data_IF_371022860657
#
_entry.id   IF_371022860657
#
_cell.length_a   1.000
_cell.length_b   1.000
_cell.length_c   1.000
_cell.angle_alpha   90.00
_cell.angle_beta   90.00
_cell.angle_gamma   90.00
#
_symmetry.space_group_name_H-M   'P 1'
#
loop_
_entity.id
_entity.type
_entity.pdbx_description
1 polymer ?
#
# COMPACT_ATOMS: atom_id res chain seq x y z
N UNK A 1 41.35 15.09 6.05
CA UNK A 1 39.86 16.19 5.96
C UNK A 1 39.11 15.51 5.15
N UNK A 2 38.15 14.89 6.59
CA UNK A 2 36.95 14.12 5.83
C UNK A 2 35.97 15.40 5.78
N UNK A 3 35.55 15.79 4.97
CA UNK A 3 34.26 16.72 4.61
C UNK A 3 32.87 15.81 4.73
N UNK A 4 32.74 15.95 6.26
CA UNK A 4 30.86 15.52 6.63
C UNK A 4 30.23 15.78 5.74
N UNK A 5 29.56 14.45 4.97
CA UNK A 5 28.41 14.65 4.27
C UNK A 5 27.17 15.01 4.87
N UNK A 6 26.38 16.28 5.07
CA UNK A 6 25.53 16.32 6.10
C UNK A 6 24.19 15.21 6.00
N UNK A 7 24.49 14.68 7.08
CA UNK A 7 22.86 13.98 7.67
C UNK A 7 22.15 14.58 7.76
N UNK A 8 21.05 15.02 6.51
CA UNK A 8 19.57 15.36 6.27
C UNK A 8 19.54 15.71 4.96
N UNK A 9 19.94 15.30 4.25
CA UNK A 9 19.12 15.70 2.83
C UNK A 9 18.49 14.13 2.38
N UNK A 10 17.22 14.03 2.93
CA UNK A 10 16.51 12.97 2.30
C UNK A 10 15.69 13.63 0.85
N UNK A 11 16.29 13.44 -0.15
CA UNK A 11 16.04 14.19 -1.25
C UNK A 11 14.04 13.94 -1.57
N UNK A 12 14.23 14.87 -1.12
CA UNK A 12 12.35 14.91 -1.05
C UNK A 12 12.03 15.39 -2.86
N UNK A 13 11.69 14.26 -3.49
CA UNK A 13 11.22 14.54 -5.13
C UNK A 13 9.59 14.13 -5.05
N UNK A 14 8.66 14.45 -4.07
CA UNK A 14 7.22 14.41 -4.68
C UNK A 14 6.56 15.59 -5.17
N UNK A 15 7.06 15.34 -6.42
CA UNK A 15 5.96 16.08 -7.43
C UNK A 15 5.79 14.84 -8.37
N UNK A 16 4.00 15.55 -8.42
CA UNK A 16 2.93 15.01 -9.19
C UNK A 16 3.42 15.28 -10.91
N UNK A 17 3.74 13.85 -11.42
CA UNK A 17 3.78 14.14 -12.91
C UNK A 17 2.73 14.86 -13.38
N UNK A 18 2.86 15.61 -13.85
CA UNK A 18 1.92 16.50 -14.11
C UNK A 18 1.20 16.36 -15.51
N UNK A 19 1.00 14.77 -16.29
CA UNK A 19 0.51 14.19 -17.12
C UNK A 19 -0.32 13.38 -16.10
N UNK A 20 0.24 12.68 -15.37
CA UNK A 20 -0.80 12.13 -14.43
C UNK A 20 -1.90 12.37 -13.45
N UNK A 21 -2.19 13.65 -13.08
CA UNK A 21 -3.07 13.55 -12.63
C UNK A 21 -4.18 14.18 -13.43
N UNK A 22 -3.52 14.57 -14.74
CA UNK A 22 -4.54 14.88 -16.23
C UNK A 22 -5.16 13.10 -16.20
N UNK A 23 -4.20 12.29 -16.26
CA UNK A 23 -4.70 10.85 -16.19
C UNK A 23 -6.05 9.79 -15.01
N UNK A 24 -5.24 10.88 -13.68
CA UNK A 24 -6.15 10.38 -12.73
C UNK A 24 -7.86 10.81 -13.33
N UNK A 25 -7.54 12.16 -13.88
CA UNK A 25 -8.63 12.97 -14.09
C UNK A 25 -9.59 12.86 -15.06
N UNK A 26 -9.19 11.82 -15.91
CA UNK A 26 -9.59 11.19 -17.17
C UNK A 26 -10.36 9.86 -16.61
N UNK A 27 -10.13 9.27 -15.71
CA UNK A 27 -10.30 7.78 -15.15
C UNK A 27 -11.51 8.30 -14.00
N UNK A 28 -11.60 9.34 -12.84
CA UNK A 28 -11.96 9.87 -12.46
C UNK A 28 -13.79 10.34 -12.87
N UNK A 29 -13.13 11.49 -14.00
CA UNK A 29 -14.44 11.59 -15.11
C UNK A 29 -15.13 10.56 -15.38
N UNK A 30 -14.83 9.46 -15.66
CA UNK A 30 -15.29 8.05 -16.31
C UNK A 30 -16.09 7.02 -15.03
N UNK A 31 -15.63 7.55 -13.96
CA UNK A 31 -16.32 7.13 -12.52
C UNK A 31 -15.38 5.82 -12.16
N UNK A 32 -14.32 5.27 -13.09
CA UNK A 32 -13.66 4.49 -12.69
C UNK A 32 -12.49 4.73 -11.97
N UNK A 33 -12.36 3.00 -10.80
CA UNK A 33 -11.70 3.63 -9.74
C UNK A 33 -9.85 3.38 -10.10
N UNK A 34 -9.35 4.43 -9.51
CA UNK A 34 -8.03 4.72 -9.93
C UNK A 34 -7.47 3.60 -8.74
N UNK A 35 -6.56 2.53 -9.40
CA UNK A 35 -5.64 1.44 -8.80
C UNK A 35 -4.12 2.29 -8.43
N UNK A 36 -4.28 2.58 -7.40
CA UNK A 36 -2.65 2.77 -7.12
C UNK A 36 -1.99 1.84 -6.43
N UNK A 37 -0.85 1.96 -6.94
CA UNK A 37 0.08 0.85 -6.51
C UNK A 37 1.20 1.21 -5.64
N UNK A 38 1.49 0.49 -4.33
CA UNK A 38 2.57 0.80 -3.39
C UNK A 38 3.51 -0.29 -3.38
N UNK A 39 5.15 0.52 -3.65
CA UNK A 39 5.94 -1.15 -3.75
C UNK A 39 6.98 -0.08 -3.37
N UNK A 40 8.51 -0.16 -3.07
CA UNK A 40 9.59 -0.21 -3.12
C UNK A 40 10.89 -0.86 -3.30
N UNK A 41 12.15 0.09 -3.90
CA UNK A 41 13.03 -0.40 -4.64
C UNK A 41 14.00 0.04 -3.70
N UNK A 42 15.83 -0.86 -4.04
CA UNK A 42 16.45 -0.63 -3.49
C UNK A 42 17.04 0.62 -4.52
N UNK A 43 18.29 1.47 -4.10
CA UNK A 43 18.72 2.51 -4.67
C UNK A 43 20.28 2.09 -4.94
N UNK A 44 21.04 1.46 -3.50
CA UNK A 44 22.14 1.95 -3.45
C UNK A 44 21.56 1.39 -1.58
N UNK A 45 23.63 1.04 -1.36
CA UNK A 45 23.78 0.34 -0.25
C UNK A 45 23.35 1.37 1.01
N UNK A 46 23.17 2.40 0.55
CA UNK A 46 22.50 3.58 1.72
C UNK A 46 21.48 3.80 1.52
N UNK A 47 20.65 3.84 0.26
CA UNK A 47 19.32 4.20 -0.26
C UNK A 47 17.97 3.46 -0.33
N UNK A 48 16.62 3.78 0.40
CA UNK A 48 15.42 3.10 -0.72
C UNK A 48 14.67 3.60 -1.50
N UNK A 49 13.88 3.55 -2.22
CA UNK A 49 12.60 4.27 -2.21
C UNK A 49 11.50 4.03 -2.43
N UNK A 50 10.57 4.59 -1.83
CA UNK A 50 9.34 4.27 -1.53
C UNK A 50 8.11 4.91 -3.12
N UNK A 51 7.68 3.99 -3.41
CA UNK A 51 6.89 4.38 -4.63
C UNK A 51 5.18 3.71 -4.44
N UNK A 52 4.48 5.21 -4.70
CA UNK A 52 3.09 5.76 -5.44
C UNK A 52 3.25 4.97 -7.19
N UNK A 53 2.56 4.27 -7.78
CA UNK A 53 1.91 4.28 -8.88
C UNK A 53 0.74 4.28 -9.77
N UNK A 54 0.23 4.93 -10.49
CA UNK A 54 -1.17 4.54 -10.92
C UNK A 54 -1.44 3.48 -12.35
N UNK A 55 -2.17 2.53 -12.13
CA UNK A 55 -2.23 1.97 -12.66
C UNK A 55 -3.14 1.94 -13.65
N UNK A 56 -2.57 2.33 -15.26
CA UNK A 56 -3.32 2.83 -16.36
C UNK A 56 -3.20 1.51 -17.96
N UNK A 57 -4.24 0.77 -17.62
CA UNK A 57 -4.47 -0.51 -18.51
C UNK A 57 -3.03 -1.24 -17.96
N UNK A 58 -2.43 -1.52 -18.75
CA UNK A 58 -0.78 -2.65 -18.34
C UNK A 58 0.03 -2.12 -17.89
N UNK A 59 0.23 -0.87 -17.51
CA UNK A 59 1.16 -0.03 -17.28
C UNK A 59 1.41 0.93 -16.00
N UNK A 60 2.41 0.60 -14.71
CA UNK A 60 2.35 1.11 -13.44
C UNK A 60 3.04 2.41 -14.19
N UNK A 61 2.07 3.96 -13.66
CA UNK A 61 2.39 5.11 -14.19
C UNK A 61 3.48 5.84 -12.74
N UNK A 62 4.13 6.14 -12.73
CA UNK A 62 4.91 6.80 -11.67
C UNK A 62 4.34 7.90 -10.88
N UNK A 63 3.44 8.79 -10.29
CA UNK A 63 2.77 8.96 -9.30
C UNK A 63 3.68 10.00 -8.58
N UNK A 64 4.42 9.16 -7.20
CA UNK A 64 5.19 10.15 -6.44
C UNK A 64 5.79 8.99 -6.27
N UNK A 65 7.24 9.39 -5.30
CA UNK A 65 8.18 8.72 -4.57
C UNK A 65 8.82 8.95 -3.45
N UNK A 66 9.16 8.53 -2.54
CA UNK A 66 10.11 9.20 -1.63
C UNK A 66 11.96 8.09 -1.25
N UNK A 67 12.51 9.07 -1.41
CA UNK A 67 14.09 8.32 -1.09
C UNK A 67 14.18 8.95 0.18
N UNK A 68 14.77 7.60 1.01
CA UNK A 68 14.75 7.07 2.23
C UNK A 68 16.25 6.81 1.98
N UNK A 69 17.60 7.26 3.56
CA UNK A 69 18.54 6.76 3.49
C UNK A 69 18.35 5.67 5.07
N UNK A 70 18.16 4.41 4.16
CA UNK A 70 17.73 3.46 5.24
C UNK A 70 18.42 1.90 4.26
N UNK A 71 18.19 1.15 5.34
CA UNK A 71 18.52 -0.16 4.97
C UNK A 71 17.38 -1.09 4.95
N UNK A 72 16.78 -1.90 4.12
CA UNK A 72 15.75 -2.49 3.95
C UNK A 72 14.36 -1.39 4.60
N UNK A 73 13.25 -2.57 4.57
CA UNK A 73 11.66 -1.94 4.40
C UNK A 73 11.81 -0.35 5.15
N UNK A 74 11.11 0.45 4.53
CA UNK A 74 10.52 1.75 4.53
C UNK A 74 9.13 1.32 5.76
N UNK A 75 9.13 2.06 6.72
CA UNK A 75 8.36 2.10 8.00
C UNK A 75 6.88 3.05 7.61
N UNK A 76 6.04 2.31 8.12
CA UNK A 76 4.51 2.96 8.11
C UNK A 76 4.60 4.10 8.09
N UNK A 77 5.21 5.13 8.83
CA UNK A 77 5.17 6.72 9.34
C UNK A 77 5.75 7.39 7.78
N UNK A 78 6.82 7.13 7.04
CA UNK A 78 7.04 7.92 5.55
C UNK A 78 6.35 7.07 4.23
N UNK A 79 5.38 5.79 4.80
CA UNK A 79 3.94 5.81 3.65
C UNK A 79 3.42 6.50 3.97
N UNK A 80 3.00 6.54 4.96
CA UNK A 80 1.98 7.72 5.62
C UNK A 80 2.19 9.15 4.80
N UNK A 81 3.54 9.82 5.31
CA UNK A 81 3.71 10.86 4.77
C UNK A 81 3.34 10.85 3.04
N UNK A 82 3.81 9.92 2.44
CA UNK A 82 3.74 9.73 0.82
C UNK A 82 2.30 9.68 0.30
N UNK A 83 1.47 8.76 0.87
CA UNK A 83 0.31 8.76 1.01
C UNK A 83 -0.57 10.02 1.36
N UNK A 84 -0.25 10.72 2.73
CA UNK A 84 -0.73 11.76 2.65
C UNK A 84 -1.04 12.90 1.52
N UNK A 85 0.58 13.34 1.18
CA UNK A 85 0.51 14.08 0.13
C UNK A 85 0.13 13.93 -1.52
N UNK A 86 -0.22 12.37 -2.13
CA UNK A 86 -0.69 11.88 -3.15
C UNK A 86 -2.20 12.36 -2.57
N UNK A 87 -2.61 12.16 -1.46
CA UNK A 87 -4.18 12.36 -1.19
C UNK A 87 -4.54 14.07 -1.44
N UNK A 88 -3.87 15.21 -1.30
CA UNK A 88 -4.07 16.26 -1.28
C UNK A 88 -3.90 16.80 -2.96
N UNK A 89 -3.43 16.01 -3.88
CA UNK A 89 -3.37 15.86 -5.27
C UNK A 89 -4.73 15.48 -6.19
N UNK A 90 -4.73 14.73 -5.56
CA UNK A 90 -6.13 14.13 -6.00
C UNK A 90 -7.65 14.68 -6.02
N UNK A 91 -8.26 14.52 -6.74
CA UNK A 91 -9.63 15.44 -6.80
C UNK A 91 -10.48 14.56 -5.90
N UNK A 92 -11.56 15.51 -5.00
CA UNK A 92 -11.91 15.02 -3.67
C UNK A 92 -12.75 13.67 -3.82
N UNK A 93 -13.74 13.59 -5.02
CA UNK A 93 -14.44 12.60 -5.60
C UNK A 93 -14.02 11.10 -6.35
N UNK A 94 -12.65 11.25 -6.23
CA UNK A 94 -12.36 9.73 -7.14
C UNK A 94 -12.01 8.53 -5.77
N UNK A 95 -12.96 7.77 -6.76
CA UNK A 95 -12.84 6.37 -6.12
C UNK A 95 -11.18 5.44 -6.23
N UNK A 96 -10.36 5.49 -5.01
CA UNK A 96 -9.45 5.15 -4.56
C UNK A 96 -9.38 3.53 -4.48
N UNK A 97 -8.32 3.04 -4.85
CA UNK A 97 -8.25 1.66 -4.63
C UNK A 97 -6.88 1.40 -4.24
N UNK A 98 -6.14 1.29 -3.03
CA UNK A 98 -4.53 0.80 -2.62
C UNK A 98 -4.10 -0.56 -2.80
N UNK A 99 -3.32 -0.91 -3.71
CA UNK A 99 -2.68 -2.23 -4.09
C UNK A 99 -1.18 -2.16 -3.73
N UNK A 100 -1.07 -3.04 -2.65
CA UNK A 100 0.40 -3.11 -2.41
C UNK A 100 0.25 -4.95 -1.98
N UNK A 101 1.69 -5.45 -1.73
CA UNK A 101 2.28 -6.32 -1.79
C UNK A 101 2.36 -7.14 0.02
N UNK A 102 2.62 -7.99 0.27
CA UNK A 102 2.86 -8.80 1.67
C UNK A 102 3.57 -7.94 2.97
N UNK A 103 4.42 -7.49 2.20
CA UNK A 103 5.45 -6.42 3.58
C UNK A 103 4.22 -4.96 3.63
N UNK A 104 3.33 -4.84 3.35
CA UNK A 104 2.71 -3.94 3.50
C UNK A 104 1.42 -3.60 4.11
N UNK A 105 1.13 -5.32 4.38
CA UNK A 105 -0.24 -6.08 4.79
C UNK A 105 0.26 -5.56 6.69
N UNK A 106 -0.20 -4.38 6.96
CA UNK A 106 0.00 -3.66 8.42
C UNK A 106 -1.75 -3.39 8.93
N UNK A 107 -1.89 -3.40 10.27
CA UNK A 107 -2.83 -2.44 10.45
C UNK A 107 -3.43 -1.36 10.47
N UNK A 108 -1.73 -0.50 10.66
CA UNK A 108 -1.64 1.02 10.35
C UNK A 108 -1.99 1.37 9.05
N UNK A 109 -1.80 0.58 8.32
CA UNK A 109 -1.62 1.16 6.48
C UNK A 109 -2.76 0.44 6.48
N UNK A 110 -3.57 0.08 6.77
CA UNK A 110 -5.07 -0.78 6.28
C UNK A 110 -5.98 0.07 6.96
N UNK A 111 -6.00 0.59 8.67
CA UNK A 111 -6.58 1.89 9.17
C UNK A 111 -6.40 3.02 8.53
N UNK A 112 -5.21 3.66 7.88
CA UNK A 112 -5.17 5.12 7.10
C UNK A 112 -6.25 4.65 6.05
N UNK A 113 -6.43 3.61 5.51
CA UNK A 113 -7.22 3.37 4.20
C UNK A 113 -8.68 3.92 4.36
N UNK A 114 -8.89 3.11 5.48
CA UNK A 114 -10.39 3.28 6.20
C UNK A 114 -10.54 4.63 6.93
N UNK A 115 -9.39 5.20 6.98
CA UNK A 115 -9.58 6.62 7.64
C UNK A 115 -9.60 7.79 6.37
N UNK A 116 -9.06 7.08 5.05
CA UNK A 116 -8.74 8.33 3.93
C UNK A 116 -10.05 8.04 3.00
N UNK A 117 -11.11 6.71 3.39
CA UNK A 117 -11.94 6.35 2.37
C UNK A 117 -11.79 5.71 1.30
N UNK A 118 -10.24 4.96 0.98
CA UNK A 118 -9.90 3.98 0.02
C UNK A 118 -9.87 2.71 0.21
N UNK A 119 -10.87 2.47 -0.75
CA UNK A 119 -10.06 0.79 -0.89
C UNK A 119 -9.01 0.17 -0.55
N UNK A 120 -8.67 -0.61 -0.56
CA UNK A 120 -7.30 -1.53 -0.52
C UNK A 120 -7.36 -2.97 -0.87
N UNK A 121 -6.69 -3.32 -1.60
CA UNK A 121 -5.90 -4.92 -2.21
C UNK A 121 -5.07 -5.30 -1.82
N UNK A 122 -4.16 -5.24 -0.02
CA UNK A 122 -2.90 -5.62 0.33
C UNK A 122 -2.94 -7.33 0.47
N UNK A 123 -2.25 -8.00 -0.36
CA UNK A 123 -1.74 -9.15 -0.09
C UNK A 123 -0.94 -9.44 1.47
N UNK A 124 -1.84 -10.31 2.23
CA UNK A 124 -1.09 -10.56 3.22
C UNK A 124 0.06 -11.63 3.88
N UNK A 125 0.80 -11.77 4.72
CA UNK A 125 1.34 -12.89 4.76
C UNK A 125 0.49 -14.35 5.62
N UNK A 126 0.94 -15.60 5.13
CA UNK A 126 -0.09 -16.51 5.81
C UNK A 126 0.38 -17.15 7.34
N UNK A 127 1.27 -15.97 7.86
CA UNK A 127 0.65 -16.15 9.26
C UNK A 127 0.96 -14.89 10.32
N UNK A 128 -0.49 -14.07 9.65
CA UNK A 128 -0.86 -13.01 10.32
C UNK A 128 -1.45 -13.75 11.53
N UNK A 129 -1.37 -13.62 12.44
CA UNK A 129 -2.87 -13.50 13.48
C UNK A 129 -4.15 -12.73 13.50
N UNK A 130 -5.22 -13.34 13.46
CA UNK A 130 -6.73 -12.75 13.48
C UNK A 130 -7.24 -12.70 14.95
N UNK A 131 -7.81 -12.00 15.03
CA UNK A 131 -9.25 -12.53 15.94
C UNK A 131 -10.59 -11.89 15.05
N UNK A 132 -11.13 -12.97 15.22
CA UNK A 132 -12.35 -13.21 14.15
C UNK A 132 -13.95 -13.96 14.74
N UNK A 133 -14.71 -13.83 15.39
CA UNK A 133 -15.96 -14.58 15.84
C UNK A 133 -15.66 -15.11 17.36
N UNK A 134 -14.64 -13.99 17.69
CA UNK A 134 -14.76 -14.72 19.52
C UNK A 134 -13.19 -15.41 19.40
N UNK A 135 -12.73 -16.40 18.45
CA UNK A 135 -11.67 -17.01 18.22
C UNK A 135 -10.82 -16.49 17.66
N UNK A 136 -9.27 -17.06 17.83
CA UNK A 136 -8.43 -16.85 17.10
C UNK A 136 -7.80 -17.58 16.11
N UNK A 137 -7.36 -16.97 14.82
CA UNK A 137 -6.64 -17.65 13.89
C UNK A 137 -5.61 -17.47 13.16
N UNK A 138 -5.08 -17.54 12.14
CA UNK A 138 -4.10 -17.19 11.05
C UNK A 138 -4.37 -17.01 9.31
N UNK A 139 -3.85 -16.14 8.92
CA UNK A 139 -4.52 -15.95 7.75
C UNK A 139 -4.08 -17.04 6.73
N UNK A 140 -2.99 -17.75 6.81
CA UNK A 140 -2.80 -19.50 6.69
C UNK A 140 -4.12 -20.35 6.66
N UNK A 141 -4.73 -19.94 8.08
CA UNK A 141 -5.52 -21.23 8.55
C UNK A 141 -6.95 -20.07 7.55
N UNK A 142 -7.24 -19.29 7.37
CA UNK A 142 -8.40 -18.39 6.42
C UNK A 142 -8.43 -19.31 5.36
N UNK A 143 -6.66 -18.97 3.99
CA UNK A 143 -6.50 -19.78 2.78
C UNK A 143 -7.01 -20.83 3.25
N UNK A 144 -6.56 -21.81 4.31
CA UNK A 144 -6.92 -23.40 3.89
C UNK A 144 -8.49 -23.88 4.36
N UNK A 145 -9.33 -23.11 5.11
CA UNK A 145 -10.23 -23.50 6.19
C UNK A 145 -11.34 -22.73 5.39
N UNK A 146 -10.99 -21.62 5.25
CA UNK A 146 -12.34 -20.55 4.91
C UNK A 146 -12.26 -19.95 3.50
N UNK A 147 -12.28 -20.85 2.28
CA UNK A 147 -12.17 -20.42 1.11
C UNK A 147 -12.47 -19.02 1.00
N UNK A 148 -13.40 -18.68 1.23
CA UNK A 148 -14.55 -17.70 0.91
C UNK A 148 -14.01 -16.07 1.29
N UNK A 149 -13.11 -16.62 2.22
CA UNK A 149 -12.46 -15.40 3.13
C UNK A 149 -13.41 -15.37 4.22
N UNK A 150 -12.99 -14.52 5.04
CA UNK A 150 -13.28 -13.68 6.62
C UNK A 150 -13.97 -12.44 6.62
N UNK A 151 -15.15 -11.73 7.01
CA UNK A 151 -15.36 -10.78 7.27
C UNK A 151 -14.92 -10.07 8.87
N UNK A 152 -14.44 -8.63 8.84
CA UNK A 152 -14.78 -7.88 10.21
C UNK A 152 -13.73 -8.90 11.00
N UNK A 153 -12.77 -9.35 10.41
CA UNK A 153 -11.58 -9.85 11.28
C UNK A 153 -10.65 -9.10 11.48
N UNK A 154 -10.21 -8.84 12.94
CA UNK A 154 -9.69 -7.88 13.35
C UNK A 154 -8.11 -8.25 13.43
N UNK A 155 -7.12 -7.41 13.03
CA UNK A 155 -5.56 -7.93 12.91
C UNK A 155 -4.97 -7.85 14.17
N UNK A 156 -3.99 -8.77 14.85
CA UNK A 156 -3.36 -8.84 16.22
C UNK A 156 -3.35 -7.61 16.76
N UNK A 157 -4.92 -7.66 17.31
CA UNK A 157 -6.04 -6.90 19.11
C UNK A 157 -5.64 -5.86 18.59
N UNK A 158 -5.15 -4.96 17.10
CA UNK A 158 -4.95 -3.27 16.80
C UNK A 158 -5.95 -2.62 16.41
N UNK A 159 -7.52 -3.27 17.05
CA UNK A 159 -8.61 -2.30 17.19
C UNK A 159 -8.82 -2.21 15.04
N UNK A 160 -8.08 -2.81 14.69
CA UNK A 160 -8.46 -2.43 13.52
C UNK A 160 -9.13 -3.92 12.44
N UNK A 161 -10.45 -3.60 12.34
CA UNK A 161 -11.18 -4.56 11.63
C UNK A 161 -10.91 -4.45 9.90
N UNK A 162 -11.30 -6.21 9.38
CA UNK A 162 -11.00 -5.45 7.73
C UNK A 162 -11.68 -6.92 7.26
N UNK A 163 -11.96 -6.99 5.75
CA UNK A 163 -12.25 -8.12 5.32
C UNK A 163 -10.86 -9.09 4.55
N UNK A 164 -10.90 -10.16 4.76
CA UNK A 164 -9.95 -11.24 4.34
C UNK A 164 -10.30 -11.63 3.07
N UNK A 165 -9.92 -11.78 2.06
CA UNK A 165 -10.49 -12.39 0.77
C UNK A 165 -8.73 -13.49 0.71
N UNK A 166 -9.67 -14.58 0.22
CA UNK A 166 -8.36 -15.34 -0.36
C UNK A 166 -8.43 -15.54 -1.86
N UNK A 167 -7.14 -15.97 -2.57
CA UNK A 167 -7.32 -15.86 -4.08
C UNK A 167 -6.58 -17.03 -4.65
N UNK A 168 -6.89 -17.97 -4.78
CA UNK A 168 -6.09 -19.15 -5.47
C UNK A 168 -5.88 -18.99 -7.12
N UNK A 169 -4.91 -18.62 -8.02
CA UNK A 169 -5.12 -18.41 -9.06
C UNK A 169 -4.33 -19.49 -9.63
N UNK A 170 -4.91 -19.88 -10.87
CA UNK A 170 -4.68 -21.51 -11.53
C UNK A 170 -2.76 -21.26 -11.89
N UNK A 171 -2.33 -22.10 -11.37
CA UNK A 171 -0.85 -22.00 -11.61
C UNK A 171 0.27 -21.43 -10.60
N UNK A 172 -0.92 -20.97 -9.65
CA UNK A 172 0.15 -20.47 -8.55
C UNK A 172 0.24 -21.67 -7.38
N UNK A 173 1.18 -21.37 -6.32
CA UNK A 173 1.23 -22.84 -5.44
C UNK A 173 0.27 -22.24 -3.93
N UNK A 174 0.51 -21.16 -4.18
CA UNK A 174 0.21 -20.37 -2.77
C UNK A 174 -1.41 -19.73 -3.71
N UNK A 175 -2.21 -19.80 -2.57
CA UNK A 175 -3.88 -18.67 -2.53
C UNK A 175 -3.53 -17.05 -2.33
#
# INVERSE_FOLDING_TARGET
MHVGVPSQLAWFYAAPVAGILSAVDSLAARGQTVVLQMDQSHINDANEVLMLSARLRKRAVPVAWRVRSTQGNIGFSIQKELLDSVRTWLPKDVSIMLAADRFYGTAQLIGWCQKAGWSYRIRLKGNLTLAHEGGELTTGEVAQRLPQGVMGAELYGSGVSTNIGVLHEKGHKEP
#
